data_IF_730153496497
#
_entry.id   IF_730153496497
#
_cell.length_a   1.000
_cell.length_b   1.000
_cell.length_c   1.000
_cell.angle_alpha   90.00
_cell.angle_beta   90.00
_cell.angle_gamma   90.00
#
_symmetry.space_group_name_H-M   'P 1'
#
loop_
_entity.id
_entity.type
_entity.pdbx_description
1 polymer ?
#
# COMPACT_ATOMS: atom_id res chain seq x y z
N UNK A 1 -35.64 -10.19 1.93
CA UNK A 1 -34.62 -10.59 1.66
C UNK A 1 -33.32 -9.98 1.29
N UNK A 2 -32.57 -9.19 1.53
CA UNK A 2 -31.36 -8.22 0.94
C UNK A 2 -30.18 -8.95 1.45
N UNK A 3 -30.52 -10.25 1.74
CA UNK A 3 -29.41 -10.99 2.97
C UNK A 3 -27.88 -10.74 2.02
N UNK A 4 -26.94 -9.46 2.31
CA UNK A 4 -25.78 -9.81 2.15
C UNK A 4 -24.83 -10.80 2.53
N UNK A 5 -25.53 -12.44 2.84
CA UNK A 5 -24.85 -12.99 3.73
C UNK A 5 -24.25 -13.91 2.79
N UNK A 6 -22.82 -14.11 2.57
CA UNK A 6 -22.10 -14.68 1.57
C UNK A 6 -21.32 -15.89 2.71
N UNK A 7 -20.71 -15.80 3.42
CA UNK A 7 -19.54 -16.57 4.52
C UNK A 7 -20.08 -16.66 5.93
N UNK A 8 -21.03 -17.27 5.93
CA UNK A 8 -21.10 -17.28 7.95
C UNK A 8 -20.01 -18.18 8.55
N UNK A 9 -19.43 -18.08 9.13
CA UNK A 9 -17.84 -19.01 10.02
C UNK A 9 -18.62 -19.23 11.38
N UNK A 10 -19.51 -18.97 11.90
CA UNK A 10 -19.83 -18.88 13.21
C UNK A 10 -20.55 -20.41 13.39
N UNK A 11 -21.37 -20.71 12.07
CA UNK A 11 -22.84 -22.21 11.77
C UNK A 11 -21.39 -23.06 12.20
N UNK A 12 -21.64 -24.39 13.14
CA UNK A 12 -21.06 -25.60 13.21
C UNK A 12 -21.14 -26.16 11.35
N UNK A 13 -21.83 -25.95 11.11
CA UNK A 13 -21.86 -26.81 10.18
C UNK A 13 -20.81 -26.01 8.80
N UNK A 14 -20.69 -25.54 9.04
CA UNK A 14 -19.46 -24.59 7.91
C UNK A 14 -18.67 -24.93 8.45
N UNK A 15 -18.00 -24.42 10.08
CA UNK A 15 -16.90 -25.01 10.66
C UNK A 15 -16.39 -26.64 10.50
N UNK A 16 -17.03 -27.16 10.44
CA UNK A 16 -17.16 -28.98 10.01
C UNK A 16 -17.13 -29.55 8.51
N UNK A 17 -17.54 -28.02 7.55
CA UNK A 17 -17.29 -28.79 6.03
C UNK A 17 -15.62 -28.60 5.69
N UNK A 18 -15.38 -26.97 6.65
CA UNK A 18 -13.95 -26.36 6.57
C UNK A 18 -12.94 -27.90 7.40
N UNK A 19 -13.27 -28.11 8.15
CA UNK A 19 -12.51 -29.25 8.98
C UNK A 19 -12.03 -30.58 7.57
N UNK A 20 -12.96 -31.33 7.52
CA UNK A 20 -13.43 -32.45 6.78
C UNK A 20 -12.67 -31.80 5.12
N UNK A 21 -13.05 -31.21 4.84
CA UNK A 21 -12.71 -30.39 3.49
C UNK A 21 -10.42 -30.70 3.61
N UNK A 22 -10.40 -29.91 4.78
CA UNK A 22 -9.01 -29.54 5.07
C UNK A 22 -8.23 -31.00 5.01
N UNK A 23 -8.45 -32.05 6.04
CA UNK A 23 -8.55 -33.21 6.53
C UNK A 23 -8.29 -33.90 5.25
N UNK A 24 -9.37 -33.57 4.20
CA UNK A 24 -9.31 -34.64 2.75
C UNK A 24 -8.19 -34.43 1.95
N UNK A 25 -7.91 -32.51 1.27
CA UNK A 25 -6.60 -32.29 1.17
C UNK A 25 -5.62 -32.88 1.64
N UNK A 26 -5.53 -32.50 2.92
CA UNK A 26 -3.95 -33.26 3.31
C UNK A 26 -3.67 -34.52 2.81
N UNK A 27 -4.57 -35.13 3.14
CA UNK A 27 -4.59 -36.86 2.89
C UNK A 27 -4.25 -36.92 1.37
N UNK A 28 -3.97 -35.96 0.43
CA UNK A 28 -4.03 -36.12 -1.00
C UNK A 28 -2.87 -34.98 -1.06
N UNK A 29 -2.58 -34.23 -0.87
CA UNK A 29 -1.64 -33.14 -1.80
C UNK A 29 -0.97 -32.70 -0.26
N UNK A 30 0.75 -32.87 -0.95
CA UNK A 30 1.56 -31.78 0.02
C UNK A 30 1.21 -29.92 0.61
N UNK A 31 1.06 -29.55 -0.50
CA UNK A 31 0.27 -28.27 -0.52
C UNK A 31 -0.81 -27.56 -0.59
N UNK A 32 -1.41 -26.79 0.36
CA UNK A 32 -2.77 -26.91 0.21
C UNK A 32 -2.55 -25.20 0.32
N UNK A 33 -3.52 -24.23 -1.19
CA UNK A 33 -3.02 -22.73 -0.84
C UNK A 33 -5.07 -22.29 -0.61
N UNK A 34 -5.23 -21.35 0.55
CA UNK A 34 -6.18 -21.12 0.17
C UNK A 34 -6.40 -20.05 -0.46
N UNK A 35 -7.82 -19.33 -1.31
CA UNK A 35 -7.80 -18.13 -2.20
C UNK A 35 -8.33 -17.14 -1.11
N UNK A 36 -8.60 -15.90 -1.62
CA UNK A 36 -8.47 -14.65 -1.01
C UNK A 36 -10.36 -14.21 -0.62
N UNK A 37 -10.89 -14.95 -0.77
CA UNK A 37 -12.58 -15.07 -0.43
C UNK A 37 -12.39 -15.58 0.92
N UNK A 38 -11.55 -16.04 2.12
CA UNK A 38 -11.41 -16.79 3.12
C UNK A 38 -11.90 -15.27 4.44
N UNK A 39 -12.58 -15.01 4.50
CA UNK A 39 -13.31 -13.52 4.65
C UNK A 39 -14.63 -13.86 5.64
N UNK A 40 -15.10 -13.17 6.29
CA UNK A 40 -16.76 -12.84 6.69
C UNK A 40 -17.10 -11.79 6.66
N UNK A 41 -17.83 -11.24 5.99
CA UNK A 41 -19.27 -10.11 6.48
C UNK A 41 -20.23 -10.20 6.80
N UNK A 42 -20.63 -11.66 7.59
CA UNK A 42 -22.07 -12.19 8.04
C UNK A 42 -22.12 -11.36 9.10
N UNK A 43 -23.69 -11.04 8.97
CA UNK A 43 -24.47 -10.17 10.41
C UNK A 43 -25.58 -10.87 10.89
N UNK A 44 -25.19 -12.39 10.30
CA UNK A 44 -26.71 -12.99 11.35
C UNK A 44 -27.32 -13.07 12.56
N UNK A 45 -28.36 -13.30 13.06
CA UNK A 45 -28.62 -13.08 14.63
C UNK A 45 -27.51 -14.11 14.97
N UNK A 46 -27.14 -15.30 14.60
CA UNK A 46 -26.43 -16.03 15.84
C UNK A 46 -24.86 -15.40 15.63
N UNK A 47 -24.48 -14.40 14.48
CA UNK A 47 -22.71 -13.52 14.58
C UNK A 47 -23.40 -12.34 15.48
N UNK A 48 -24.64 -11.65 15.62
CA UNK A 48 -24.83 -10.89 16.09
C UNK A 48 -24.80 -11.00 17.94
N UNK A 49 -25.16 -12.34 18.06
CA UNK A 49 -25.34 -12.62 19.14
C UNK A 49 -23.74 -13.15 19.91
N UNK A 50 -23.26 -14.22 18.99
CA UNK A 50 -21.93 -14.19 19.27
C UNK A 50 -20.45 -13.04 19.32
N UNK A 51 -21.23 -11.75 18.23
CA UNK A 51 -19.98 -10.50 18.52
C UNK A 51 -20.30 -10.15 20.00
N UNK A 52 -21.47 -10.20 20.77
CA UNK A 52 -21.59 -9.30 22.10
C UNK A 52 -21.85 -7.44 21.95
N UNK A 53 -21.16 -7.42 22.67
CA UNK A 53 -20.69 -6.09 23.30
C UNK A 53 -19.50 -5.08 21.97
N UNK A 54 -18.53 -6.30 21.55
CA UNK A 54 -17.11 -6.39 20.68
C UNK A 54 -17.51 -5.16 19.37
N UNK A 55 -16.57 -4.85 18.57
CA UNK A 55 -16.46 -4.54 17.33
C UNK A 55 -16.77 -5.10 16.33
N UNK A 56 -17.55 -5.45 15.17
CA UNK A 56 -17.30 -6.14 14.21
C UNK A 56 -16.19 -6.80 13.40
N UNK A 57 -15.21 -5.84 14.07
CA UNK A 57 -13.56 -6.34 13.26
C UNK A 57 -12.99 -6.63 14.69
N UNK A 58 -13.09 -6.28 15.62
CA UNK A 58 -12.68 -7.29 16.90
C UNK A 58 -13.54 -8.99 16.83
N UNK A 59 -14.23 -8.96 16.50
CA UNK A 59 -15.26 -10.59 16.52
C UNK A 59 -14.88 -10.91 15.37
N UNK A 60 -14.62 -10.44 14.39
CA UNK A 60 -14.44 -11.45 12.91
C UNK A 60 -12.95 -11.77 12.78
N UNK A 61 -12.03 -10.86 13.81
CA UNK A 61 -10.45 -11.08 13.87
C UNK A 61 -10.31 -12.78 14.33
N UNK A 62 -10.97 -12.09 15.90
CA UNK A 62 -10.97 -13.53 16.21
C UNK A 62 -11.44 -14.26 16.05
N UNK A 63 -12.88 -15.06 15.60
CA UNK A 63 -13.39 -15.88 14.69
C UNK A 63 -12.71 -16.69 13.74
N UNK A 64 -12.06 -15.12 12.78
CA UNK A 64 -11.16 -15.93 11.58
C UNK A 64 -10.08 -16.66 11.97
N UNK A 65 -9.47 -16.29 13.31
CA UNK A 65 -8.39 -16.56 13.74
C UNK A 65 -8.69 -18.00 14.44
N UNK A 66 -9.39 -18.61 14.64
CA UNK A 66 -10.23 -19.58 15.49
C UNK A 66 -10.27 -20.45 14.33
N UNK A 67 -11.06 -20.28 13.03
CA UNK A 67 -11.30 -21.10 12.19
C UNK A 67 -10.07 -21.61 11.28
N UNK A 68 -8.91 -20.42 11.61
CA UNK A 68 -7.73 -20.62 10.66
C UNK A 68 -6.89 -21.98 11.56
N UNK A 69 -7.04 -21.83 12.57
CA UNK A 69 -6.41 -22.71 13.70
C UNK A 69 -7.02 -23.85 13.80
N UNK A 70 -8.25 -24.02 14.54
CA UNK A 70 -9.11 -25.20 14.83
C UNK A 70 -9.49 -26.18 13.83
N UNK A 71 -10.25 -25.57 12.56
CA UNK A 71 -10.67 -26.31 11.70
C UNK A 71 -10.24 -26.04 9.97
N UNK A 72 -9.01 -25.12 10.39
CA UNK A 72 -8.28 -25.33 8.68
C UNK A 72 -6.79 -26.27 8.72
N UNK A 73 -6.05 -25.56 9.29
CA UNK A 73 -4.67 -25.43 9.35
C UNK A 73 -4.34 -26.83 10.37
N UNK A 74 -4.88 -27.08 11.80
CA UNK A 74 -5.05 -27.88 12.40
C UNK A 74 -5.25 -29.08 12.11
N UNK A 75 -5.91 -29.11 11.48
CA UNK A 75 -6.93 -30.68 11.47
C UNK A 75 -5.87 -31.01 9.81
N UNK A 76 -6.07 -30.32 8.87
CA UNK A 76 -4.68 -30.73 7.90
C UNK A 76 -3.35 -30.96 8.20
N UNK A 77 -2.66 -30.28 9.04
CA UNK A 77 -1.70 -30.82 10.03
C UNK A 77 -2.00 -32.13 10.88
N UNK A 78 -3.11 -32.49 11.25
CA UNK A 78 -3.21 -33.68 11.92
C UNK A 78 -3.23 -34.64 11.03
N UNK A 79 -3.61 -34.65 9.70
CA UNK A 79 -3.45 -35.70 8.80
C UNK A 79 -1.88 -36.16 8.39
N UNK A 80 -1.61 -34.98 7.84
CA UNK A 80 -0.72 -34.68 7.20
C UNK A 80 0.64 -33.57 8.22
N UNK A 81 1.58 -34.17 9.01
CA UNK A 81 2.35 -32.72 9.66
C UNK A 81 3.11 -32.23 8.97
N UNK A 82 3.45 -32.85 7.43
CA UNK A 82 3.94 -32.25 6.56
C UNK A 82 3.94 -31.15 6.01
N UNK A 83 2.41 -31.23 5.94
CA UNK A 83 1.19 -30.28 4.65
C UNK A 83 2.16 -28.93 4.81
N UNK A 84 2.06 -27.96 3.68
CA UNK A 84 2.34 -26.80 3.67
C UNK A 84 0.52 -26.01 3.35
N UNK A 85 0.50 -25.18 4.37
CA UNK A 85 -0.90 -24.73 4.17
C UNK A 85 -0.81 -22.56 4.09
N UNK A 86 -0.83 -22.81 3.00
CA UNK A 86 -0.91 -21.42 2.39
C UNK A 86 -2.07 -20.26 2.22
N UNK A 87 -2.01 -19.14 2.63
CA UNK A 87 -3.49 -18.15 2.86
C UNK A 87 -2.58 -17.19 1.75
N UNK A 88 -3.98 -16.88 0.79
CA UNK A 88 -3.60 -15.77 -0.32
C UNK A 88 -4.48 -14.68 1.07
N UNK A 89 -3.54 -13.37 1.28
CA UNK A 89 -4.29 -12.20 1.29
C UNK A 89 -4.99 -11.70 0.02
N UNK A 90 -6.22 -10.65 0.36
CA UNK A 90 -6.28 -10.13 -0.88
C UNK A 90 -6.02 -8.14 -1.05
N UNK A 91 -5.74 -8.22 -2.48
CA UNK A 91 -5.33 -6.32 -2.71
C UNK A 91 -6.14 -5.40 -1.64
N UNK A 92 -7.15 -5.60 -0.98
CA UNK A 92 -7.64 -4.51 -0.41
C UNK A 92 -7.29 -4.34 1.01
N UNK A 93 -6.36 -4.12 1.10
CA UNK A 93 -5.25 -4.40 2.75
C UNK A 93 -5.80 -3.53 3.68
N UNK A 94 -5.96 -2.27 3.23
CA UNK A 94 -6.59 -1.20 4.51
C UNK A 94 -8.09 -1.42 5.29
N UNK A 95 -8.71 -2.93 4.68
CA UNK A 95 -9.86 -3.07 5.32
C UNK A 95 -9.83 -5.05 5.75
N UNK A 96 -9.04 -5.31 5.71
CA UNK A 96 -8.98 -7.22 5.79
C UNK A 96 -9.43 -7.05 7.56
N UNK A 97 -8.77 -6.15 8.29
CA UNK A 97 -9.77 -6.41 9.69
C UNK A 97 -10.66 -6.28 9.99
N UNK A 98 -11.60 -5.59 8.94
CA UNK A 98 -13.29 -5.32 8.73
C UNK A 98 -13.65 -6.77 8.27
N UNK A 99 -13.16 -7.95 7.67
CA UNK A 99 -13.59 -8.64 7.17
C UNK A 99 -13.05 -10.26 8.01
N UNK A 100 -12.29 -9.80 8.75
CA UNK A 100 -11.32 -11.37 10.08
C UNK A 100 -9.80 -11.36 9.00
N UNK A 101 -9.48 -10.86 8.36
CA UNK A 101 -7.84 -10.94 7.93
C UNK A 101 -7.38 -10.18 8.72
N UNK A 102 -6.72 -11.58 9.99
CA UNK A 102 -6.16 -11.19 10.78
C UNK A 102 -4.80 -11.54 10.95
N UNK A 103 -3.92 -10.20 10.50
CA UNK A 103 -2.38 -9.97 10.17
C UNK A 103 -1.49 -9.85 10.67
N UNK A 104 -2.14 -9.95 12.38
CA UNK A 104 -1.19 -10.34 13.72
C UNK A 104 -1.06 -11.88 13.67
N UNK A 105 -2.13 -12.47 13.65
CA UNK A 105 -2.05 -13.80 14.00
C UNK A 105 -1.93 -15.17 12.82
N UNK A 106 -2.44 -14.56 11.71
CA UNK A 106 -2.67 -15.79 10.46
C UNK A 106 -1.11 -15.73 10.25
N UNK A 107 -0.50 -14.86 9.97
CA UNK A 107 1.83 -15.37 9.77
C UNK A 107 2.11 -16.29 10.85
N UNK A 108 1.40 -16.32 11.64
CA UNK A 108 1.66 -17.51 13.02
C UNK A 108 1.15 -18.76 12.74
N UNK A 109 -0.12 -18.44 12.36
CA UNK A 109 -0.70 -20.07 11.46
C UNK A 109 -0.05 -20.57 10.49
N UNK A 110 -0.38 -19.77 9.26
CA UNK A 110 -0.31 -20.19 8.02
C UNK A 110 1.19 -20.63 7.67
N UNK A 111 1.48 -21.83 6.70
CA UNK A 111 2.90 -21.88 6.46
C UNK A 111 4.06 -20.72 5.77
N UNK A 112 3.09 -20.53 4.80
CA UNK A 112 3.25 -19.52 3.56
C UNK A 112 1.96 -18.33 3.39
N UNK A 113 2.26 -17.32 3.02
CA UNK A 113 1.60 -15.68 2.27
C UNK A 113 1.60 -15.98 1.20
N UNK A 114 0.47 -15.56 0.72
CA UNK A 114 0.47 -15.03 -1.30
C UNK A 114 -0.48 -13.67 -0.89
N UNK A 115 0.07 -12.80 -1.66
CA UNK A 115 -0.79 -11.70 -1.57
C UNK A 115 -1.39 -11.46 -3.17
N UNK A 116 -2.33 -9.97 -3.32
CA UNK A 116 -2.99 -10.41 -4.14
C UNK A 116 -2.32 -8.92 -4.45
N UNK A 117 -1.75 -8.78 -5.77
CA UNK A 117 -1.12 -8.01 -5.87
C UNK A 117 -1.88 -7.24 -7.66
N UNK A 118 -2.89 -7.41 -7.68
CA UNK A 118 -4.09 -7.51 -8.56
C UNK A 118 -3.74 -6.06 -9.00
N UNK A 119 -3.84 -5.23 -10.10
CA UNK A 119 -3.91 -4.00 -10.35
C UNK A 119 -5.16 -3.79 -11.47
N UNK A 120 -5.99 -2.45 -11.41
CA UNK A 120 -7.17 -2.10 -12.24
C UNK A 120 -6.63 -1.59 -13.09
N UNK A 121 -7.89 -1.33 -13.88
CA UNK A 121 -7.82 -0.42 -14.91
C UNK A 121 -8.48 1.06 -14.08
N UNK A 122 -7.25 1.89 -13.82
CA UNK A 122 -7.58 3.09 -12.99
C UNK A 122 -8.85 4.06 -13.32
N UNK A 123 -9.40 3.71 -15.15
CA UNK A 123 -10.38 4.70 -15.43
C UNK A 123 -11.75 4.29 -15.34
N UNK A 124 -11.81 2.83 -14.68
CA UNK A 124 -13.44 2.00 -14.25
C UNK A 124 -13.57 2.01 -12.79
N UNK A 125 -14.64 2.27 -12.92
CA UNK A 125 -15.19 2.52 -11.45
C UNK A 125 -15.80 0.50 -10.94
N UNK A 126 -15.31 -0.53 -12.04
CA UNK A 126 -15.86 -2.05 -11.91
C UNK A 126 -15.51 -2.70 -10.57
N UNK A 127 -13.99 -2.23 -10.11
CA UNK A 127 -13.30 -2.60 -9.36
C UNK A 127 -12.29 -1.38 -8.90
N UNK A 128 -12.57 -0.23 -8.37
CA UNK A 128 -12.60 0.82 -7.66
C UNK A 128 -10.95 1.65 -8.51
N UNK A 129 -11.05 2.65 -7.99
CA UNK A 129 -9.86 3.35 -8.75
C UNK A 129 -8.43 3.17 -8.27
N UNK A 130 -8.22 2.16 -8.29
CA UNK A 130 -6.74 1.54 -7.59
C UNK A 130 -5.45 1.65 -8.48
N UNK A 131 -4.62 2.27 -7.26
CA UNK A 131 -3.46 2.85 -7.58
C UNK A 131 -2.45 1.58 -8.01
N UNK A 132 -1.87 1.79 -9.26
CA UNK A 132 -0.73 0.62 -9.99
C UNK A 132 0.45 0.78 -8.54
N UNK A 133 0.53 1.29 -7.51
CA UNK A 133 1.56 0.71 -6.66
C UNK A 133 0.84 0.26 -5.06
N UNK A 134 -0.55 -0.11 -5.23
CA UNK A 134 -1.69 -0.87 -4.39
C UNK A 134 -0.95 -2.21 -4.11
N UNK A 135 -0.33 -3.01 -5.39
CA UNK A 135 0.23 -4.24 -4.87
C UNK A 135 1.22 -4.51 -4.48
N UNK A 136 2.27 -3.64 -4.91
CA UNK A 136 3.51 -3.17 -4.48
C UNK A 136 2.98 -2.86 -2.69
N UNK A 137 2.55 -1.85 -2.19
CA UNK A 137 2.37 -1.72 -0.98
C UNK A 137 1.79 -2.63 -0.17
N UNK A 138 0.47 -3.32 -0.29
CA UNK A 138 0.30 -4.84 0.43
C UNK A 138 1.13 -5.90 0.37
N UNK A 139 1.71 -5.63 -0.70
CA UNK A 139 2.96 -6.86 -0.39
C UNK A 139 4.01 -6.39 0.62
N UNK A 140 4.49 -5.55 0.50
CA UNK A 140 5.82 -5.09 1.10
C UNK A 140 4.97 -4.97 2.84
N UNK A 141 4.05 -4.17 2.96
CA UNK A 141 3.61 -4.42 4.25
C UNK A 141 3.36 -5.55 4.98
N UNK A 142 2.99 -6.32 4.37
CA UNK A 142 2.74 -8.09 4.64
C UNK A 142 3.55 -8.46 5.03
N UNK A 143 5.19 -8.15 3.99
CA UNK A 143 6.18 -8.80 4.41
C UNK A 143 6.96 -8.35 5.72
N UNK A 144 6.54 -6.99 5.89
CA UNK A 144 7.15 -6.19 7.25
C UNK A 144 6.61 -6.70 8.19
N UNK A 145 5.38 -8.07 8.48
CA UNK A 145 4.23 -8.39 9.42
C UNK A 145 4.69 -10.01 9.11
N UNK A 146 4.69 -10.65 8.60
CA UNK A 146 4.99 -12.35 8.10
C UNK A 146 6.60 -12.53 8.09
N UNK A 147 7.09 -11.48 7.76
CA UNK A 147 8.56 -11.68 6.94
C UNK A 147 8.93 -12.77 6.22
N UNK A 148 9.83 -14.00 6.09
CA UNK A 148 10.28 -14.79 4.83
C UNK A 148 9.27 -15.72 4.23
N UNK A 149 7.96 -15.54 5.48
CA UNK A 149 6.49 -16.60 4.65
C UNK A 149 5.85 -15.77 3.82
N UNK A 150 6.06 -14.67 3.42
CA UNK A 150 5.54 -14.08 2.32
C UNK A 150 6.45 -14.35 1.17
N UNK A 151 5.69 -14.84 0.45
CA UNK A 151 6.54 -15.65 -0.64
C UNK A 151 6.17 -14.68 -2.18
N UNK A 152 4.85 -15.13 -2.36
CA UNK A 152 4.58 -15.24 -3.91
C UNK A 152 3.21 -14.29 -3.52
N UNK A 153 3.16 -13.48 -5.09
CA UNK A 153 2.22 -12.45 -5.74
C UNK A 153 1.14 -13.54 -6.50
N UNK A 154 -0.07 -12.90 -6.23
CA UNK A 154 -1.10 -13.47 -7.43
C UNK A 154 -1.69 -12.31 -8.17
N UNK A 155 -1.70 -12.20 -9.56
CA UNK A 155 -2.97 -11.69 -10.09
C UNK A 155 -3.57 -12.13 -11.15
N UNK A 156 -4.20 -11.27 -11.97
CA UNK A 156 -5.35 -11.84 -13.00
C UNK A 156 -5.57 -10.16 -13.56
N UNK A 157 -5.77 -11.07 -14.97
CA UNK A 157 -6.24 -10.40 -16.78
C UNK A 157 -7.63 -9.81 -16.13
N UNK A 158 -8.51 -9.44 -15.17
CA UNK A 158 -9.60 -9.04 -14.76
C UNK A 158 -9.13 -7.22 -14.72
N UNK A 159 -10.46 -6.65 -15.90
CA UNK A 159 -10.53 -5.48 -16.17
C UNK A 159 -9.11 -4.82 -16.03
N UNK A 160 -8.18 -5.36 -16.72
CA UNK A 160 -7.15 -4.80 -17.24
C UNK A 160 -7.01 -4.82 -18.23
N UNK A 161 -6.02 -3.81 -19.30
CA UNK A 161 -4.97 -3.54 -20.06
C UNK A 161 -3.45 -4.06 -20.19
N UNK A 162 -3.28 -4.53 -21.52
CA UNK A 162 -2.35 -5.23 -21.77
C UNK A 162 -0.68 -4.44 -20.98
N UNK A 163 -0.36 -3.54 -20.99
CA UNK A 163 0.16 -2.71 -20.10
C UNK A 163 0.18 -2.58 -18.70
N UNK A 164 -1.19 -3.08 -18.17
CA UNK A 164 -1.25 -2.75 -16.38
C UNK A 164 -1.42 -4.08 -16.27
N UNK A 165 -1.55 -4.85 -17.38
CA UNK A 165 -1.51 -6.75 -16.46
C UNK A 165 0.42 -6.78 -16.02
N UNK A 166 0.81 -6.35 -17.28
CA UNK A 166 2.63 -6.10 -17.35
C UNK A 166 2.88 -5.64 -15.96
N UNK A 167 2.50 -4.45 -15.97
CA UNK A 167 2.81 -3.57 -14.62
C UNK A 167 2.20 -4.51 -13.20
N UNK A 168 1.47 -5.17 -13.33
CA UNK A 168 1.53 -6.26 -11.78
C UNK A 168 2.10 -6.98 -11.61
N UNK A 169 3.04 -7.70 -12.88
CA UNK A 169 4.40 -8.65 -12.61
C UNK A 169 5.84 -7.65 -12.16
N UNK A 170 6.02 -6.73 -12.63
CA UNK A 170 6.85 -5.74 -12.34
C UNK A 170 6.60 -5.06 -10.90
N UNK A 171 5.54 -4.58 -10.39
CA UNK A 171 5.74 -4.38 -9.37
C UNK A 171 5.13 -5.77 -8.09
N UNK A 172 4.79 -6.86 -8.47
CA UNK A 172 5.06 -7.48 -7.40
C UNK A 172 6.41 -8.27 -7.28
N UNK A 173 7.39 -7.69 -8.43
CA UNK A 173 8.75 -8.17 -8.27
C UNK A 173 9.88 -7.02 -7.57
N UNK A 174 8.89 -5.71 -7.55
CA UNK A 174 9.79 -4.99 -6.81
C UNK A 174 9.13 -4.77 -5.71
N UNK A 175 8.19 -5.10 -5.19
CA UNK A 175 8.07 -5.35 -4.23
C UNK A 175 8.85 -6.73 -3.01
N UNK A 176 9.59 -7.56 -3.58
CA UNK A 176 10.29 -8.74 -3.41
C UNK A 176 9.19 -10.09 -3.64
N UNK A 177 8.20 -10.07 -4.47
CA UNK A 177 7.92 -11.77 -4.72
C UNK A 177 8.64 -12.60 -5.33
N UNK A 178 9.02 -13.38 -4.53
CA UNK A 178 9.79 -14.07 -5.25
C UNK A 178 9.09 -15.40 -6.27
N UNK A 179 7.81 -15.45 -6.28
CA UNK A 179 7.04 -16.54 -6.55
C UNK A 179 5.81 -15.24 -7.57
N UNK A 180 5.68 -15.64 -8.66
CA UNK A 180 4.42 -15.00 -9.22
C UNK A 180 3.60 -16.26 -9.84
N UNK A 181 2.00 -15.76 -9.48
CA UNK A 181 1.18 -16.91 -9.69
C UNK A 181 0.53 -15.75 -10.98
N UNK A 182 0.21 -16.67 -11.60
CA UNK A 182 -0.84 -15.81 -13.08
C UNK A 182 -2.27 -16.69 -12.65
N UNK A 183 -3.20 -15.75 -12.25
CA UNK A 183 -4.69 -16.16 -12.69
C UNK A 183 -5.27 -15.62 -13.53
N UNK A 184 -5.67 -16.76 -14.60
CA UNK A 184 -5.90 -18.27 -14.68
C UNK A 184 -5.19 -18.82 -16.23
N UNK A 185 -4.93 -19.81 -15.48
CA UNK A 185 -4.28 -21.13 -16.47
C UNK A 185 -5.15 -21.31 -17.73
N UNK A 186 -6.17 -20.65 -17.71
CA UNK A 186 -7.07 -21.20 -19.06
C UNK A 186 -7.13 -19.81 -19.89
N UNK A 187 -7.44 -18.19 -19.14
CA UNK A 187 -6.59 -17.39 -20.15
C UNK A 187 -5.54 -17.14 -20.67
N UNK A 188 -4.54 -17.77 -20.11
CA UNK A 188 -2.99 -17.86 -20.00
C UNK A 188 -3.09 -18.86 -21.84
N UNK A 189 -3.87 -20.03 -21.60
CA UNK A 189 -3.72 -21.30 -22.51
C UNK A 189 -4.73 -20.57 -23.87
N UNK A 190 -5.77 -19.86 -23.59
CA UNK A 190 -6.88 -19.59 -24.82
C UNK A 190 -5.69 -18.71 -25.71
N UNK A 191 -4.99 -17.59 -24.97
CA UNK A 191 -4.12 -16.79 -26.01
C UNK A 191 -4.70 -15.16 -25.72
N UNK A 192 -5.65 -15.25 -24.19
CA UNK A 192 -6.09 -13.83 -23.99
C UNK A 192 -5.20 -12.92 -24.31
N UNK A 193 -5.65 -11.72 -25.24
CA UNK A 193 -4.85 -10.83 -25.62
C UNK A 193 -4.01 -10.07 -24.51
N UNK A 194 -4.61 -9.60 -23.73
CA UNK A 194 -4.26 -9.01 -22.35
C UNK A 194 -2.91 -9.08 -21.77
N UNK A 195 -2.58 -10.45 -21.93
CA UNK A 195 -1.25 -11.10 -21.38
C UNK A 195 -0.29 -11.23 -22.37
N UNK A 196 -0.41 -10.76 -23.98
CA UNK A 196 0.57 -10.84 -25.03
C UNK A 196 1.77 -9.59 -24.05
N UNK A 197 1.73 -8.43 -24.10
CA UNK A 197 2.94 -7.99 -23.57
C UNK A 197 3.63 -8.56 -22.41
N UNK A 198 3.12 -9.14 -21.64
CA UNK A 198 3.60 -10.10 -20.53
C UNK A 198 4.54 -11.38 -20.78
N UNK A 199 3.75 -11.69 -22.13
CA UNK A 199 4.31 -12.80 -22.81
C UNK A 199 5.65 -12.86 -23.64
N UNK A 200 5.86 -11.56 -23.93
CA UNK A 200 6.53 -10.94 -24.34
C UNK A 200 7.90 -10.70 -23.74
N UNK A 201 7.37 -9.73 -21.97
CA UNK A 201 8.26 -9.26 -21.23
C UNK A 201 8.84 -10.33 -20.32
N UNK A 202 8.44 -11.61 -20.45
CA UNK A 202 8.56 -12.78 -19.06
C UNK A 202 10.30 -12.73 -18.50
N UNK A 203 11.19 -12.67 -19.56
CA UNK A 203 12.16 -12.85 -18.95
C UNK A 203 12.90 -11.39 -18.84
N UNK A 204 12.66 -10.43 -18.85
CA UNK A 204 12.66 -9.01 -18.08
C UNK A 204 12.32 -8.82 -17.26
N UNK A 205 10.54 -9.42 -16.61
CA UNK A 205 10.55 -9.51 -14.90
C UNK A 205 11.30 -10.42 -14.13
N UNK A 206 11.87 -11.54 -14.93
CA UNK A 206 12.86 -12.67 -14.17
C UNK A 206 13.81 -12.00 -14.22
N UNK A 207 14.83 -11.16 -15.49
CA UNK A 207 15.87 -10.62 -14.69
C UNK A 207 16.18 -9.31 -13.80
N UNK A 208 14.59 -8.40 -13.97
CA UNK A 208 14.54 -7.81 -12.86
C UNK A 208 14.84 -8.07 -11.37
N UNK A 209 14.17 -9.33 -11.16
CA UNK A 209 14.18 -10.11 -9.65
C UNK A 209 15.68 -10.18 -9.59
N UNK A 210 16.72 -10.35 -10.82
CA UNK A 210 17.70 -10.88 -10.32
C UNK A 210 19.01 -9.73 -10.17
N UNK A 211 18.36 -8.45 -10.59
CA UNK A 211 19.03 -7.50 -10.29
C UNK A 211 18.67 -6.75 -8.82
N UNK A 212 17.21 -7.10 -8.43
CA UNK A 212 16.94 -6.19 -7.29
C UNK A 212 16.34 -7.33 -5.90
N UNK A 213 16.07 -8.71 -6.29
CA UNK A 213 15.45 -9.02 -5.40
C UNK A 213 15.85 -9.55 -4.21
N UNK A 214 17.14 -9.40 -4.24
CA UNK A 214 17.86 -9.61 -3.26
C UNK A 214 18.40 -8.36 -2.05
N UNK A 215 17.95 -7.07 -2.77
CA UNK A 215 18.62 -5.41 -2.36
C UNK A 215 17.87 -4.98 -1.41
N UNK A 216 17.95 -4.57 -0.15
CA UNK A 216 17.20 -4.27 0.53
C UNK A 216 16.72 -2.50 -0.03
N UNK A 217 15.24 -2.66 0.47
CA UNK A 217 14.67 -1.26 -0.09
C UNK A 217 15.04 0.02 0.32
N UNK A 218 15.16 1.29 0.04
CA UNK A 218 15.13 2.07 0.31
C UNK A 218 14.24 3.40 0.53
N UNK A 219 14.32 4.49 1.44
CA UNK A 219 13.34 5.48 0.94
C UNK A 219 12.46 5.74 2.45
N UNK A 220 10.99 5.88 2.67
CA UNK A 220 10.14 6.58 3.49
C UNK A 220 9.47 5.52 3.96
N UNK A 221 9.54 5.32 5.46
CA UNK A 221 8.99 4.11 6.20
C UNK A 221 7.48 5.19 6.42
N UNK A 222 6.35 4.39 5.54
CA UNK A 222 4.82 4.72 6.40
C UNK A 222 4.60 3.42 7.27
N UNK A 223 4.21 3.92 8.36
CA UNK A 223 3.84 3.41 9.65
C UNK A 223 1.92 3.12 9.48
N UNK A 224 2.16 1.49 9.37
CA UNK A 224 0.76 1.04 9.35
C UNK A 224 0.60 -0.10 10.60
N UNK A 225 0.54 0.15 11.43
CA UNK A 225 0.22 -1.64 12.45
C UNK A 225 -0.80 -2.17 12.39
N UNK A 226 -0.34 -3.65 12.43
CA UNK A 226 -1.34 -4.65 11.91
C UNK A 226 -3.13 -4.38 12.86
N UNK A 227 -3.78 -4.88 11.89
CA UNK A 227 -5.65 -4.34 11.94
C UNK A 227 -5.91 -2.78 12.31
N UNK A 228 -5.01 -1.70 12.07
CA UNK A 228 -5.73 -0.94 12.24
C UNK A 228 -6.40 0.01 11.53
N UNK A 229 -7.35 0.38 11.43
CA UNK A 229 -8.56 1.43 10.80
C UNK A 229 -7.78 2.60 10.11
N UNK A 230 -7.74 2.85 9.02
CA UNK A 230 -7.34 3.79 8.36
C UNK A 230 -7.29 5.13 8.51
N UNK A 231 -8.73 5.52 9.23
CA UNK A 231 -9.91 6.37 9.37
C UNK A 231 -9.88 6.92 7.89
N UNK A 232 -9.42 8.78 7.56
CA UNK A 232 -9.40 8.99 6.63
C UNK A 232 -8.25 8.99 5.36
N UNK A 233 -7.61 7.90 6.09
CA UNK A 233 -5.89 7.95 5.22
C UNK A 233 -6.20 6.62 4.55
N UNK A 234 -7.36 5.80 3.97
CA UNK A 234 -7.44 4.69 3.44
C UNK A 234 -7.17 4.38 2.09
N UNK A 235 -5.30 3.73 1.55
CA UNK A 235 -4.93 4.30 0.84
C UNK A 235 -3.65 4.98 0.49
N UNK A 236 -4.28 5.75 1.11
CA UNK A 236 -3.10 7.52 0.92
C UNK A 236 -1.50 6.70 0.89
N UNK A 237 -0.90 5.31 0.96
CA UNK A 237 0.69 5.22 0.66
C UNK A 237 0.75 4.91 -1.05
N UNK A 238 -0.65 4.51 -1.46
CA UNK A 238 -0.62 4.11 -2.69
C UNK A 238 -0.55 5.22 -3.50
N UNK A 239 -1.37 6.29 -3.18
CA UNK A 239 -1.77 7.69 -3.87
C UNK A 239 0.08 8.35 -3.69
N UNK A 240 0.46 8.49 -2.60
CA UNK A 240 1.57 9.17 -2.39
C UNK A 240 3.08 8.36 -3.00
N UNK A 241 2.47 7.07 -2.73
CA UNK A 241 3.58 6.18 -4.11
C UNK A 241 4.04 6.89 -5.44
N UNK A 242 2.31 6.85 -5.84
CA UNK A 242 2.46 7.23 -7.23
C UNK A 242 2.58 8.75 -7.55
N UNK A 243 2.87 9.48 -6.99
CA UNK A 243 3.72 10.52 -6.79
C UNK A 243 5.14 10.35 -6.57
N UNK A 244 5.59 9.51 -6.75
CA UNK A 244 6.98 9.35 -6.91
C UNK A 244 7.78 9.60 -5.53
N UNK A 245 6.74 9.33 -4.09
CA UNK A 245 7.49 9.16 -3.14
C UNK A 245 7.49 7.28 -3.09
N UNK A 246 9.16 6.99 -2.78
CA UNK A 246 9.84 5.67 -2.41
C UNK A 246 9.23 5.33 -1.10
N UNK A 247 7.63 5.01 -1.28
CA UNK A 247 7.37 4.05 0.24
C UNK A 247 7.30 2.90 0.45
N UNK A 248 7.71 2.93 1.44
CA UNK A 248 8.34 1.28 2.41
C UNK A 248 7.13 1.11 3.38
N UNK A 249 6.13 0.54 2.86
CA UNK A 249 4.96 0.76 4.77
C UNK A 249 5.65 -0.20 5.32
N UNK A 250 5.24 -0.24 7.13
CA UNK A 250 6.39 -0.94 7.99
C UNK A 250 4.93 -1.33 9.01
N UNK A 251 5.05 -2.35 9.57
CA UNK A 251 3.60 -3.14 10.07
C UNK A 251 4.26 -3.04 11.58
N UNK A 252 5.32 -3.06 12.10
CA UNK A 252 6.32 -3.23 13.37
C UNK A 252 6.53 -2.03 14.05
N UNK A 253 6.90 -1.41 14.92
CA UNK A 253 7.64 -0.43 15.78
C UNK A 253 9.06 -0.36 15.13
N UNK A 254 9.62 -1.57 15.69
CA UNK A 254 11.09 -1.85 15.38
C UNK A 254 11.65 -1.99 14.09
N UNK A 255 10.65 -1.92 12.56
CA UNK A 255 10.83 -1.81 11.43
C UNK A 255 11.31 0.12 11.20
N UNK A 256 10.92 0.86 12.33
CA UNK A 256 10.63 2.39 11.59
C UNK A 256 12.48 2.76 11.82
N UNK A 257 13.38 1.28 13.17
CA UNK A 257 14.53 2.05 13.23
C UNK A 257 15.55 2.07 12.07
N UNK A 258 14.97 1.66 10.84
CA UNK A 258 15.91 1.66 9.74
C UNK A 258 16.13 2.87 8.19
N UNK A 259 14.89 3.28 9.28
CA UNK A 259 15.04 4.24 8.06
C UNK A 259 14.98 6.10 8.66
N UNK A 260 15.06 7.11 8.04
CA UNK A 260 15.81 8.56 8.29
C UNK A 260 14.69 9.11 8.16
N UNK A 261 13.20 8.70 7.19
CA UNK A 261 12.03 9.28 6.96
C UNK A 261 11.04 8.56 7.14
N UNK A 262 10.00 8.90 7.74
CA UNK A 262 8.82 8.47 8.48
C UNK A 262 7.60 9.06 8.34
N UNK A 263 6.85 8.54 7.65
CA UNK A 263 5.37 9.11 7.16
C UNK A 263 4.61 8.76 8.02
N UNK A 264 3.67 8.77 9.08
CA UNK A 264 2.49 8.85 10.23
C UNK A 264 1.31 9.19 9.62
N UNK A 265 0.55 8.45 8.90
CA UNK A 265 -0.93 8.47 8.88
C UNK A 265 -1.98 8.27 10.01
N UNK A 266 -3.45 8.83 10.07
CA UNK A 266 -4.05 8.05 10.53
C UNK A 266 -3.81 6.98 10.92
N UNK A 267 -3.75 5.69 10.52
CA UNK A 267 -3.33 4.34 11.02
C UNK A 267 -2.74 4.30 12.09
N UNK A 268 -1.39 5.28 11.90
CA UNK A 268 -0.52 5.32 13.08
C UNK A 268 -1.00 5.77 14.61
N UNK A 269 -2.18 6.63 14.61
CA UNK A 269 -2.71 7.54 15.51
C UNK A 269 -3.01 6.58 16.84
N UNK A 270 -2.67 7.00 18.13
CA UNK A 270 -2.69 6.14 18.69
C UNK A 270 -2.23 4.32 19.11
N UNK A 271 -1.19 4.72 18.10
CA UNK A 271 -0.19 3.52 18.59
C UNK A 271 0.27 3.38 19.85
N UNK A 272 0.30 1.77 20.89
CA UNK A 272 0.88 1.98 22.05
C UNK A 272 2.47 2.48 21.71
N UNK A 273 3.17 2.92 22.17
CA UNK A 273 4.77 2.90 22.40
C UNK A 273 5.09 3.48 21.39
N UNK A 274 4.52 4.05 20.54
CA UNK A 274 5.28 4.95 19.05
C UNK A 274 6.06 6.22 19.50
N UNK A 275 5.49 7.10 20.39
CA UNK A 275 5.86 8.56 20.54
C UNK A 275 7.37 8.37 21.67
N UNK A 276 7.34 7.37 22.28
CA UNK A 276 8.62 6.54 22.94
C UNK A 276 9.63 6.16 21.94
N UNK A 277 9.12 5.34 21.18
CA UNK A 277 9.90 5.04 20.41
C UNK A 277 10.77 6.29 19.29
N UNK A 278 10.24 6.69 19.11
CA UNK A 278 10.14 7.57 18.50
C UNK A 278 11.33 8.75 18.57
N UNK A 279 10.71 8.98 20.13
CA UNK A 279 11.99 9.70 20.93
C UNK A 279 13.20 8.89 21.67
N UNK A 280 13.13 7.78 21.55
CA UNK A 280 13.75 6.56 21.96
C UNK A 280 15.30 6.67 21.12
N UNK A 281 15.01 6.11 19.48
CA UNK A 281 15.37 6.44 18.61
C UNK A 281 16.14 7.53 18.14
N UNK A 282 16.24 8.44 18.97
CA UNK A 282 17.44 9.55 18.76
C UNK A 282 18.44 9.25 18.40
N UNK A 283 19.69 8.33 18.51
CA UNK A 283 20.66 8.08 17.69
C UNK A 283 20.78 8.95 16.36
N UNK A 284 19.63 9.23 15.79
CA UNK A 284 19.58 10.28 14.28
C UNK A 284 19.25 11.60 14.43
N UNK A 285 20.50 12.83 14.78
CA UNK A 285 19.47 14.33 14.90
C UNK A 285 19.13 14.83 14.08
N UNK A 286 18.86 13.87 12.69
CA UNK A 286 18.82 14.59 10.88
C UNK A 286 17.12 13.66 11.00
N UNK A 287 16.78 12.87 11.24
CA UNK A 287 15.50 12.08 10.99
C UNK A 287 14.40 13.18 10.48
N UNK A 288 13.77 13.00 9.50
CA UNK A 288 12.85 13.62 9.23
C UNK A 288 11.27 12.77 9.89
N UNK A 289 10.87 13.56 10.03
CA UNK A 289 8.54 13.10 10.32
C UNK A 289 8.01 14.05 9.43
N UNK A 290 7.17 13.25 8.92
CA UNK A 290 6.38 13.35 8.08
C UNK A 290 4.82 12.95 9.02
N UNK A 291 3.53 13.67 8.69
CA UNK A 291 2.57 13.40 9.33
C UNK A 291 1.39 14.01 8.65
N UNK A 292 0.11 13.64 8.87
CA UNK A 292 -1.13 13.66 7.44
C UNK A 292 -1.87 14.60 9.12
N UNK A 293 -2.75 15.33 8.76
CA UNK A 293 -3.64 15.71 9.47
C UNK A 293 -4.88 14.58 9.92
N UNK A 294 -4.51 12.90 9.73
CA UNK A 294 -5.72 12.02 10.49
C UNK A 294 -4.90 11.56 11.54
N UNK A 295 -2.82 11.98 11.62
CA UNK A 295 -2.27 11.70 12.55
C UNK A 295 -2.80 12.97 13.88
N UNK A 296 -3.10 13.98 13.66
CA UNK A 296 -3.18 15.18 14.22
C UNK A 296 -3.94 14.98 15.52
N UNK A 297 -3.76 15.84 16.50
CA UNK A 297 -4.93 15.79 17.54
C UNK A 297 -6.66 16.10 16.53
N UNK A 298 -7.69 15.39 16.92
CA UNK A 298 -8.97 15.84 16.48
C UNK A 298 -9.17 17.27 15.77
N UNK A 299 -8.86 18.21 17.50
CA UNK A 299 -9.00 19.38 17.23
C UNK A 299 -8.35 20.66 16.87
N UNK A 300 -7.41 19.75 15.81
CA UNK A 300 -6.60 20.75 14.62
C UNK A 300 -7.22 20.51 13.25
N UNK A 301 -8.17 19.90 12.97
CA UNK A 301 -9.06 19.45 11.83
C UNK A 301 -10.14 20.76 11.21
N UNK A 302 -10.25 21.52 10.60
CA UNK A 302 -11.47 22.59 10.09
C UNK A 302 -12.19 21.70 9.38
N UNK A 303 -12.76 22.78 8.23
CA UNK A 303 -13.58 21.86 6.95
C UNK A 303 -12.68 21.69 6.53
N UNK A 304 -13.46 20.79 4.80
CA UNK A 304 -12.42 20.57 4.18
C UNK A 304 -12.23 21.25 3.02
N UNK A 305 -11.28 21.83 2.32
CA UNK A 305 -11.92 22.64 1.32
C UNK A 305 -11.68 22.06 -0.21
N UNK A 306 -11.63 22.23 -1.74
CA UNK A 306 -11.19 21.87 -2.15
C UNK A 306 -10.67 22.77 -3.36
N UNK A 307 -9.37 22.45 -3.83
CA UNK A 307 -8.76 23.44 -4.48
C UNK A 307 -7.89 22.95 -5.97
N UNK A 308 -7.72 23.67 -7.14
CA UNK A 308 -6.64 23.11 -8.28
C UNK A 308 -5.36 24.06 -8.83
N UNK A 309 -5.43 24.37 -7.73
CA UNK A 309 -4.25 26.06 -7.50
C UNK A 309 -3.28 25.93 -6.10
N UNK A 310 -2.34 25.46 -6.80
CA UNK A 310 -0.99 25.50 -5.61
C UNK A 310 0.00 26.51 -5.85
N UNK A 311 0.54 27.16 -4.90
CA UNK A 311 1.60 27.89 -4.75
C UNK A 311 2.70 27.79 -4.04
N UNK A 312 3.71 28.27 -4.84
CA UNK A 312 5.43 27.74 -3.95
C UNK A 312 6.07 29.12 -4.33
N UNK A 313 6.80 29.86 -3.60
CA UNK A 313 7.57 30.76 -3.33
C UNK A 313 6.74 31.88 -4.32
N UNK A 314 5.49 32.38 -4.42
CA UNK A 314 4.91 32.87 -5.24
C UNK A 314 4.62 33.03 -6.72
N UNK A 315 5.16 31.16 -7.02
CA UNK A 315 4.60 30.61 -8.46
C UNK A 315 3.21 30.00 -7.90
N UNK A 316 2.48 30.09 -9.53
CA UNK A 316 0.89 29.44 -8.78
C UNK A 316 0.95 28.41 -10.06
N UNK A 317 0.95 26.98 -9.37
CA UNK A 317 0.50 25.80 -10.52
C UNK A 317 -0.38 24.90 -9.84
N UNK A 318 -0.75 24.71 -11.47
CA UNK A 318 -2.31 24.46 -11.38
C UNK A 318 -2.72 23.02 -12.03
N UNK A 319 -3.42 21.85 -11.33
CA UNK A 319 -3.50 20.98 -11.43
C UNK A 319 -5.30 20.94 -12.54
N UNK A 320 -5.52 19.77 -13.02
CA UNK A 320 -7.03 19.72 -14.13
C UNK A 320 -7.95 18.59 -12.34
N UNK A 321 -7.22 17.89 -11.96
CA UNK A 321 -8.05 17.41 -11.06
C UNK A 321 -7.92 18.11 -9.79
N UNK A 322 -8.98 18.90 -9.10
CA UNK A 322 -9.11 19.03 -7.86
C UNK A 322 -9.08 18.19 -7.23
N UNK A 323 -8.56 18.72 -5.77
CA UNK A 323 -8.10 17.94 -5.03
C UNK A 323 -8.40 18.33 -2.95
N UNK A 324 -8.75 17.94 -1.99
CA UNK A 324 -9.01 18.04 -0.99
C UNK A 324 -8.22 18.19 0.51
N UNK A 325 -8.29 19.58 0.43
CA UNK A 325 -7.20 19.70 1.39
C UNK A 325 -8.24 20.34 2.52
N UNK A 326 -7.87 19.52 4.43
CA UNK A 326 -8.15 20.54 5.70
C UNK A 326 -7.85 21.66 5.40
N UNK A 327 -8.99 22.87 5.59
CA UNK A 327 -8.51 23.99 6.51
C UNK A 327 -7.29 24.01 7.69
N UNK A 328 -6.29 24.14 7.71
CA UNK A 328 -5.38 24.28 8.52
C UNK A 328 -4.88 25.38 9.08
N UNK A 329 -5.10 26.58 10.27
CA UNK A 329 -4.87 27.21 10.47
C UNK A 329 -3.39 27.51 11.44
N UNK A 330 -1.87 27.86 10.43
CA UNK A 330 -0.66 27.52 10.75
C UNK A 330 -0.41 27.84 12.64
N UNK A 331 0.44 26.96 13.28
CA UNK A 331 0.90 27.31 14.46
C UNK A 331 1.53 28.37 14.07
N UNK A 332 1.94 29.44 14.95
CA UNK A 332 2.83 30.62 14.96
C UNK A 332 4.41 29.93 15.06
N UNK A 333 5.32 30.13 13.98
CA UNK A 333 6.77 29.83 13.76
C UNK A 333 6.45 28.85 12.74
N UNK A 334 5.28 28.04 12.39
CA UNK A 334 5.54 27.16 11.19
C UNK A 334 6.04 28.04 9.47
N UNK A 335 6.44 26.67 9.12
CA UNK A 335 7.00 27.68 7.95
C UNK A 335 5.67 27.12 6.59
N UNK A 336 5.41 27.74 5.76
CA UNK A 336 4.23 26.75 4.51
C UNK A 336 5.45 27.08 3.53
N UNK A 337 5.66 25.97 3.08
CA UNK A 337 6.31 25.43 1.95
C UNK A 337 5.47 25.61 0.49
N UNK A 338 4.16 24.80 0.46
CA UNK A 338 3.22 24.63 -0.14
C UNK A 338 1.89 25.10 0.22
N UNK A 339 1.09 25.92 -0.53
CA UNK A 339 -0.34 25.99 -0.09
C UNK A 339 -1.07 25.91 -1.52
N UNK A 340 -2.25 26.03 -1.08
CA UNK A 340 -3.16 25.83 -2.09
C UNK A 340 -4.78 26.58 -1.98
N UNK A 341 -4.69 27.65 -3.09
CA UNK A 341 -5.86 28.32 -3.01
C UNK A 341 -7.01 27.93 -3.33
N UNK A 342 -7.84 27.98 -2.34
CA UNK A 342 -9.15 27.45 -2.09
C UNK A 342 -10.60 28.78 -2.61
N UNK A 343 -11.65 28.59 -2.94
CA UNK A 343 -13.29 29.72 -3.16
C UNK A 343 -12.83 30.30 -2.27
N UNK A 344 -12.14 30.92 -0.51
CA UNK A 344 -12.17 32.01 -0.41
C UNK A 344 -11.02 31.92 0.98
N UNK A 345 -10.33 31.12 0.88
CA UNK A 345 -8.93 31.09 2.06
C UNK A 345 -7.94 30.72 1.25
N UNK A 346 -6.75 30.77 1.35
CA UNK A 346 -5.75 30.18 1.29
C UNK A 346 -5.34 28.76 2.38
N UNK A 347 -5.22 27.61 1.92
CA UNK A 347 -4.44 26.59 2.95
C UNK A 347 -2.91 25.88 2.65
N UNK A 348 -2.87 25.59 3.55
CA UNK A 348 -1.31 25.10 4.21
C UNK A 348 -1.26 23.25 3.15
N UNK A 349 -0.85 23.21 1.95
CA UNK A 349 -0.64 21.77 1.78
C UNK A 349 0.84 21.20 2.25
N UNK A 350 1.51 21.65 2.50
CA UNK A 350 2.98 21.57 3.13
C UNK A 350 3.54 22.47 3.84
N UNK A 351 3.93 21.96 5.16
CA UNK A 351 4.62 23.00 6.53
C UNK A 351 5.63 22.14 6.86
N UNK A 352 6.72 23.03 7.60
CA UNK A 352 7.65 22.77 8.27
C UNK A 352 7.40 23.44 9.61
N UNK A 353 7.32 22.12 10.82
CA UNK A 353 7.49 22.63 11.85
C UNK A 353 8.87 22.75 12.38
N UNK A 354 9.29 24.25 12.66
CA UNK A 354 10.20 24.92 13.21
C UNK A 354 10.56 24.89 14.68
N UNK A 355 9.54 24.17 15.79
CA UNK A 355 9.19 24.71 16.93
C UNK A 355 9.89 23.56 17.69
N UNK A 356 10.17 22.33 16.99
CA UNK A 356 10.69 20.64 17.13
C UNK A 356 12.03 20.57 17.66
N UNK A 357 12.89 21.46 17.45
CA UNK A 357 14.64 21.28 17.70
C UNK A 357 15.18 20.68 16.89
N UNK A 358 15.66 19.91 16.99
CA UNK A 358 16.46 18.81 16.11
C UNK A 358 15.80 18.01 14.60
N UNK A 359 14.46 17.65 15.36
CA UNK A 359 13.64 16.84 14.11
C UNK A 359 13.14 17.64 13.12
N UNK A 360 13.35 17.25 11.97
CA UNK A 360 12.77 18.21 10.48
C UNK A 360 11.14 17.41 10.50
N UNK A 361 10.53 18.12 11.26
CA UNK A 361 8.99 18.02 11.30
C UNK A 361 8.54 18.61 9.79
N UNK A 362 7.48 17.62 9.41
CA UNK A 362 6.43 18.38 8.27
C UNK A 362 4.78 17.39 8.64
N UNK A 363 4.08 18.63 8.33
CA UNK A 363 2.42 18.18 8.15
C UNK A 363 2.66 18.19 6.54
N UNK A 364 2.23 17.20 6.14
CA UNK A 364 1.64 16.96 4.49
C UNK A 364 -0.31 16.99 4.65
N UNK A 365 -0.92 17.96 4.35
CA UNK A 365 -2.30 18.33 3.90
C UNK A 365 -2.57 17.22 3.28
N UNK A 366 -2.70 15.57 3.29
CA UNK A 366 -3.61 15.03 2.44
C UNK A 366 -3.97 13.88 3.34
N UNK A 367 -5.07 13.67 2.87
CA UNK A 367 -6.06 12.36 3.48
C UNK A 367 -6.87 11.76 1.72
N UNK A 368 -7.23 10.83 1.56
CA UNK A 368 -8.26 9.96 0.90
C UNK A 368 -9.54 9.87 1.45
N UNK A 369 -10.12 8.80 1.92
CA UNK A 369 -11.27 8.33 2.05
C UNK A 369 -11.65 8.09 3.63
N UNK A 370 -12.76 8.45 3.81
CA UNK A 370 -13.25 7.95 5.38
C UNK A 370 -14.25 6.84 4.61
N UNK A 371 -14.92 6.05 6.13
CA UNK A 371 -16.15 5.21 5.94
C UNK A 371 -17.49 5.57 5.04
N UNK A 372 -17.20 6.69 5.39
CA UNK A 372 -18.54 7.65 4.56
C UNK A 372 -18.43 7.92 2.99
N UNK A 373 -17.24 7.57 2.49
CA UNK A 373 -16.67 7.61 1.36
C UNK A 373 -17.32 6.45 0.25
N UNK A 374 -16.89 5.12 1.11
CA UNK A 374 -17.34 3.68 0.64
C UNK A 374 -18.49 3.77 0.88
N UNK A 375 -19.86 4.36 1.69
CA UNK A 375 -21.15 3.73 1.88
C UNK A 375 -22.08 4.50 0.97
N UNK A 376 -21.38 5.44 0.06
CA UNK A 376 -21.69 6.92 -0.85
C UNK A 376 -22.12 6.16 -2.13
N UNK A 377 -20.87 5.29 -2.16
CA UNK A 377 -21.05 4.41 -3.37
C UNK A 377 -21.43 2.88 -3.09
N UNK A 378 -20.91 2.39 -2.07
CA UNK A 378 -21.60 1.10 -1.66
C UNK A 378 -20.80 0.26 -2.12
N UNK A 379 -19.19 0.90 -1.85
CA UNK A 379 -17.91 0.10 -2.21
C UNK A 379 -17.33 -0.52 -1.05
N UNK A 380 -17.55 -1.60 -1.30
CA UNK A 380 -17.01 -2.28 0.09
C UNK A 380 -15.21 -1.99 0.22
N UNK A 381 -14.58 -2.51 -0.64
CA UNK A 381 -12.97 -2.81 -0.79
C UNK A 381 -12.06 -1.66 -1.25
N UNK A 382 -12.21 -1.48 -2.71
CA UNK A 382 -11.32 -0.45 -3.04
C UNK A 382 -11.80 1.12 -2.76
N UNK A 383 -10.55 1.74 -3.78
CA UNK A 383 -10.48 3.04 -3.37
C UNK A 383 -12.23 3.45 -4.12
N UNK A 384 -13.26 4.01 -3.36
CA UNK A 384 -14.85 4.42 -4.22
C UNK A 384 -15.11 5.20 -4.64
N UNK A 385 -13.87 6.18 -4.99
CA UNK A 385 -13.78 7.52 -6.01
C UNK A 385 -12.90 7.74 -6.38
N UNK A 386 -12.11 8.25 -7.88
CA UNK A 386 -11.24 9.10 -8.26
C UNK A 386 -10.59 10.39 -7.01
N UNK A 387 -9.06 10.74 -7.08
CA UNK A 387 -8.72 11.64 -6.51
C UNK A 387 -7.66 11.55 -6.86
N UNK A 388 -7.09 13.21 -7.11
CA UNK A 388 -6.54 13.90 -7.24
C UNK A 388 -4.92 13.77 -7.18
N UNK A 389 -4.63 13.21 -6.23
CA UNK A 389 -3.28 13.65 -5.86
C UNK A 389 -1.87 12.82 -6.93
N UNK A 390 -2.36 12.11 -7.95
CA UNK A 390 -1.51 11.97 -8.56
C UNK A 390 -1.43 12.43 -9.95
N UNK A 391 -2.35 13.71 -10.37
CA UNK A 391 -2.12 14.59 -10.78
C UNK A 391 -2.15 16.24 -10.21
N UNK A 392 -1.12 15.78 -9.07
CA UNK A 392 -0.13 16.89 -8.64
C UNK A 392 0.74 17.85 -9.71
N UNK A 393 1.08 19.11 -9.47
CA UNK A 393 1.98 19.72 -10.60
C UNK A 393 3.39 19.16 -10.06
N UNK A 394 4.16 19.01 -11.29
CA UNK A 394 5.72 18.70 -11.03
C UNK A 394 6.28 19.34 -10.12
N UNK A 395 6.02 20.19 -9.89
CA UNK A 395 7.15 21.10 -8.75
C UNK A 395 5.92 21.34 -7.67
N UNK A 396 5.24 21.08 -7.58
CA UNK A 396 4.68 20.38 -5.88
C UNK A 396 4.90 19.29 -6.08
N UNK A 397 4.68 17.99 -6.29
CA UNK A 397 5.13 16.51 -5.99
C UNK A 397 7.27 16.96 -5.89
N UNK A 398 7.94 17.73 -6.68
CA UNK A 398 9.33 17.43 -6.87
C UNK A 398 9.50 18.15 -5.31
N UNK A 399 9.34 19.66 -4.67
CA UNK A 399 9.11 19.96 -3.66
C UNK A 399 8.79 19.16 -2.19
N UNK A 400 7.31 18.19 -2.52
CA UNK A 400 7.06 17.18 -1.12
C UNK A 400 8.51 16.38 -1.10
N UNK A 401 8.96 15.45 -2.33
CA UNK A 401 9.99 14.48 -2.54
C UNK A 401 11.13 15.56 -1.96
N UNK A 402 11.32 16.47 -1.96
CA UNK A 402 12.89 17.04 -1.77
C UNK A 402 12.68 17.21 -0.56
N UNK A 403 11.49 17.59 0.05
CA UNK A 403 11.63 17.73 1.50
C UNK A 403 11.67 16.56 2.50
N UNK A 404 10.99 15.58 1.87
CA UNK A 404 10.91 14.08 2.93
C UNK A 404 11.79 13.31 2.26
N UNK A 405 12.93 13.46 1.79
CA UNK A 405 14.69 12.73 1.15
C UNK A 405 14.96 14.02 1.38
N UNK A 406 15.93 14.52 1.94
CA UNK A 406 17.07 15.57 2.00
C UNK A 406 17.90 15.17 2.08
N UNK A 407 18.74 13.32 2.00
CA UNK A 407 19.71 13.04 1.68
C UNK A 407 19.51 12.14 1.20
N UNK A 408 18.88 12.24 -0.12
CA UNK A 408 19.13 11.59 -1.16
C UNK A 408 19.96 12.07 -2.19
N UNK A 409 20.99 10.91 -2.77
CA UNK A 409 21.52 11.24 -3.76
C UNK A 409 21.37 11.79 -5.22
N UNK A 410 20.00 11.31 -5.13
CA UNK A 410 18.74 11.47 -6.56
C UNK A 410 17.86 12.51 -6.28
N UNK A 411 17.61 13.00 -7.23
CA UNK A 411 16.42 13.93 -7.56
C UNK A 411 16.09 13.48 -9.05
N UNK A 412 14.50 13.05 -9.02
CA UNK A 412 13.96 12.92 -10.00
C UNK A 412 12.77 13.77 -10.25
N UNK A 413 12.69 14.36 -10.93
CA UNK A 413 11.72 15.32 -11.67
C UNK A 413 11.00 14.81 -12.67
N UNK A 414 10.05 14.46 -12.66
CA UNK A 414 8.73 14.23 -13.83
C UNK A 414 7.55 14.47 -13.47
N UNK A 415 6.29 14.83 -14.66
CA UNK A 415 5.08 14.49 -14.00
C UNK A 415 4.63 13.47 -13.27
N UNK A 416 3.86 13.21 -12.30
CA UNK A 416 2.83 12.37 -11.92
C UNK A 416 2.07 11.92 -13.11
N UNK A 417 1.28 10.58 -12.56
CA UNK A 417 2.00 9.66 -11.71
C UNK A 417 3.16 8.75 -12.44
N UNK A 418 4.00 8.27 -11.48
CA UNK A 418 5.28 7.63 -11.45
C UNK A 418 5.67 6.83 -10.58
N UNK A 419 6.44 5.80 -10.83
CA UNK A 419 6.83 5.04 -9.29
C UNK A 419 8.31 5.29 -9.44
N UNK A 420 8.82 5.49 -8.05
CA UNK A 420 10.51 5.34 -7.77
C UNK A 420 10.91 4.33 -6.75
N UNK A 421 11.56 3.66 -7.30
CA UNK A 421 12.31 2.40 -6.50
C UNK A 421 13.42 2.49 -5.98
N UNK A 422 13.75 2.92 -4.88
CA UNK A 422 15.09 2.73 -4.57
C UNK A 422 15.45 1.45 -3.89
N UNK A 423 16.79 1.00 -3.99
CA UNK A 423 17.72 0.27 -3.05
C UNK A 423 18.94 -0.15 -2.95
N UNK A 424 19.33 -0.50 -2.36
CA UNK A 424 20.82 -0.48 -1.47
C UNK A 424 21.86 -0.62 -3.05
N UNK A 425 23.08 -0.10 -3.03
CA UNK A 425 23.90 0.08 -3.70
C UNK A 425 23.63 1.06 -4.81
N UNK A 426 22.94 1.73 -4.52
CA UNK A 426 22.72 2.80 -5.68
C UNK A 426 21.79 2.49 -7.00
N UNK A 427 21.05 1.57 -6.93
CA UNK A 427 20.00 1.06 -7.49
C UNK A 427 18.44 1.76 -7.57
N UNK A 428 18.27 1.67 -8.43
CA UNK A 428 17.10 2.34 -8.66
C UNK A 428 15.93 1.98 -10.02
N UNK A 429 14.50 1.80 -9.82
CA UNK A 429 13.86 1.40 -10.87
C UNK A 429 12.87 2.77 -11.02
N UNK A 430 12.24 3.03 -12.04
CA UNK A 430 11.08 4.10 -12.26
C UNK A 430 10.64 3.16 -13.36
N UNK A 431 9.09 4.03 -12.46
CA UNK A 431 7.83 3.06 -13.40
C UNK A 431 7.08 4.20 -13.26
N UNK A 432 6.48 3.83 -14.99
CA UNK A 432 6.01 5.14 -15.83
C UNK A 432 4.41 4.68 -15.61
N UNK A 433 3.38 5.26 -15.49
CA UNK A 433 2.26 4.86 -14.22
C UNK A 433 1.26 5.72 -15.35
N UNK A 434 1.80 6.61 -16.91
CA UNK A 434 1.13 7.23 -17.60
C UNK A 434 0.63 5.94 -19.08
N UNK A 435 -0.19 6.81 -19.86
CA UNK A 435 -0.12 5.84 -20.96
C UNK A 435 0.64 6.28 -22.15
N UNK A 436 1.42 7.32 -21.68
CA UNK A 436 2.30 7.95 -22.96
C UNK A 436 3.80 8.07 -21.89
N UNK A 437 4.45 8.35 -23.26
CA UNK A 437 5.97 8.63 -23.00
C UNK A 437 6.27 9.85 -22.14
N UNK A 438 7.43 9.71 -20.67
CA UNK A 438 7.28 10.62 -20.22
C UNK A 438 8.68 11.27 -19.77
N UNK A 439 8.95 12.34 -20.04
CA UNK A 439 10.44 12.98 -19.49
C UNK A 439 10.93 12.86 -18.18
N UNK A 440 11.72 12.75 -17.83
CA UNK A 440 12.49 12.38 -16.38
C UNK A 440 14.16 13.26 -16.61
N UNK A 441 13.93 14.23 -15.52
CA UNK A 441 15.12 14.40 -15.13
C UNK A 441 15.74 13.90 -13.95
N UNK A 442 16.86 13.58 -13.96
CA UNK A 442 17.67 13.08 -12.80
C UNK A 442 18.49 14.03 -12.46
N UNK A 443 19.11 14.25 -11.21
CA UNK A 443 19.62 15.05 -10.87
C UNK A 443 20.52 14.64 -9.41
N UNK A 444 21.86 14.67 -9.70
CA UNK A 444 23.29 13.51 -8.62
C UNK A 444 23.69 14.87 -7.54
N UNK A 445 23.28 14.51 -6.69
CA UNK A 445 23.46 16.22 -5.10
C UNK A 445 24.93 15.54 -4.91
N UNK A 446 25.61 14.45 -5.14
CA UNK A 446 27.11 14.17 -4.29
C UNK A 446 28.17 13.54 -4.81
N UNK A 447 28.95 14.42 -4.97
CA UNK A 447 30.47 13.50 -4.85
C UNK A 447 31.04 12.99 -5.97
N UNK A 448 30.83 11.84 -7.04
CA UNK A 448 30.99 11.63 -7.96
C UNK A 448 30.85 9.92 -7.84
N UNK A 449 29.51 9.62 -7.00
CA UNK A 449 29.04 8.19 -6.90
C UNK A 449 28.19 8.12 -8.84
N UNK A 450 29.03 7.49 -9.44
CA UNK A 450 27.99 6.81 -10.49
C UNK A 450 26.89 6.42 -10.46
N UNK A 451 25.71 7.31 -10.70
CA UNK A 451 24.26 6.26 -10.86
C UNK A 451 24.63 5.10 -12.12
N UNK A 452 23.94 4.37 -11.86
CA UNK A 452 24.37 2.87 -13.02
C UNK A 452 22.65 2.79 -13.45
N UNK A 453 22.28 2.91 -14.54
CA UNK A 453 21.35 2.18 -15.49
C UNK A 453 21.66 0.98 -15.81
N UNK A 454 20.81 -0.04 -15.40
CA UNK A 454 21.64 -1.59 -15.46
C UNK A 454 21.62 -1.50 -16.96
N UNK A 455 23.08 -2.29 -17.63
CA UNK A 455 22.82 -1.95 -19.24
C UNK A 455 21.84 -3.35 -19.73
N UNK A 456 20.93 -3.96 -19.51
CA UNK A 456 19.99 -4.76 -19.90
C UNK A 456 18.52 -4.15 -19.40
N UNK A 457 18.24 -3.20 -19.01
CA UNK A 457 17.11 -2.39 -18.62
C UNK A 457 17.45 -1.20 -19.36
N UNK A 458 17.03 -1.53 -20.96
CA UNK A 458 17.41 0.05 -21.97
C UNK A 458 15.71 0.29 -21.85
N UNK A 459 14.76 0.69 -21.34
CA UNK A 459 13.59 0.95 -21.39
C UNK A 459 13.38 2.29 -21.40
N UNK A 460 13.76 3.22 -22.17
CA UNK A 460 13.70 4.25 -22.70
C UNK A 460 14.71 4.60 -23.96
N UNK A 461 14.70 5.07 -25.54
CA UNK A 461 15.38 5.77 -26.28
C UNK A 461 15.56 6.91 -25.77
N UNK A 462 16.06 7.24 -24.64
CA UNK A 462 17.01 8.18 -23.88
C UNK A 462 18.25 8.27 -23.46
N UNK A 463 19.15 9.25 -23.80
CA UNK A 463 20.40 9.77 -23.49
C UNK A 463 20.30 10.13 -22.06
N UNK A 464 20.73 9.26 -21.49
CA UNK A 464 21.20 9.89 -19.79
C UNK A 464 22.82 9.57 -19.60
N UNK A 465 22.97 10.95 -19.39
CA UNK A 465 24.04 11.66 -19.55
C UNK A 465 24.93 11.26 -17.64
#
# INVERSE_FOLDING_TARGET
NNNRLFFNYESQTTRDLIKDLFEAMAGQFDEIMVDDFFLTDDTSEVSVEAKGDRSWSEYRLELMTQVSKDFAVGPAKAVNPKVSVTLKYPQWYERFHLYGYNVATQPEIFDRIWVGTETRNPDTPRFGFVQPTMGQMNFRWLSSLGGDKVQGAWFDPLDCHEEVYLMQAYQSVLAGAKHLTLFNLGEYMDGNPVLDEFRGRRDAVVQLHGIVGNLRPLGIAGFKPPNRDPGQDAYLFDFLSAVGLPLIPVGRLEGLDDFDSILLGAHAKGSPGLLNHLHNSSHREERTLVWTPGFAPDHALDEVVSSSEFEIDGNRFKTREPYRFHMIHPPKGTEIIVSAEGENEETPVLMRDRTAGSLNGYLLNAFTYTEEDFDRVGEMFLPPSPIGIPHWPRAVADKVRGCFLPDSDVEVSTDPPFGWNVFEGGVFVLSNFSGGVKEVTLRCKKNGKELRLHPDFTHAEGVFL
#
